data_IF_184171912679
#
_entry.id   IF_184171912679
#
_cell.length_a   1.000
_cell.length_b   1.000
_cell.length_c   1.000
_cell.angle_alpha   90.00
_cell.angle_beta   90.00
_cell.angle_gamma   90.00
#
_symmetry.space_group_name_H-M   'P 1'
#
loop_
_entity.id
_entity.type
_entity.pdbx_description
1 polymer ?
#
# COMPACT_ATOMS: atom_id res chain seq x y z
N UNK A 1 -49.23 2.29 2.55
CA UNK A 1 -48.62 3.29 1.72
C UNK A 1 -47.40 2.59 0.81
N UNK A 2 -47.88 2.78 -0.77
CA UNK A 2 -46.89 2.11 -1.33
C UNK A 2 -45.64 2.82 -1.27
N UNK A 3 -43.93 2.27 -1.37
CA UNK A 3 -43.55 2.40 -1.30
C UNK A 3 -43.19 2.40 -2.56
N UNK A 4 -43.19 4.08 -2.81
CA UNK A 4 -42.68 4.92 -4.56
C UNK A 4 -41.61 3.56 -4.96
N UNK A 5 -41.50 3.25 -6.02
CA UNK A 5 -40.40 3.09 -6.64
C UNK A 5 -39.54 3.84 -7.41
N UNK A 6 -38.50 3.54 -6.59
CA UNK A 6 -36.68 4.54 -6.64
C UNK A 6 -36.86 3.93 -8.34
N UNK A 7 -36.77 4.86 -9.06
CA UNK A 7 -36.07 4.41 -10.37
C UNK A 7 -34.74 4.59 -9.79
N UNK A 8 -34.01 3.32 -10.09
CA UNK A 8 -32.57 3.55 -9.78
C UNK A 8 -32.05 3.38 -11.07
N UNK A 9 -31.04 4.46 -10.91
CA UNK A 9 -30.32 5.50 -12.05
C UNK A 9 -29.12 4.39 -12.20
N UNK A 10 -28.87 4.10 -13.42
CA UNK A 10 -27.34 3.49 -13.24
C UNK A 10 -26.24 3.96 -12.67
N UNK A 11 -24.87 3.42 -11.63
CA UNK A 11 -24.24 4.07 -10.99
C UNK A 11 -23.72 4.84 -12.26
N UNK A 12 -23.21 4.23 -13.45
CA UNK A 12 -22.84 5.46 -14.09
C UNK A 12 -23.22 6.84 -14.54
N UNK A 13 -24.33 6.65 -14.52
CA UNK A 13 -25.20 7.71 -14.48
C UNK A 13 -25.50 8.93 -14.10
N UNK A 14 -25.47 7.88 -12.49
CA UNK A 14 -25.50 8.85 -11.35
C UNK A 14 -24.01 9.47 -10.57
N UNK A 15 -22.50 8.84 -11.20
CA UNK A 15 -21.44 9.08 -11.20
C UNK A 15 -20.84 10.47 -12.39
N UNK A 16 -22.02 10.50 -13.79
CA UNK A 16 -21.68 11.37 -14.50
C UNK A 16 -22.79 12.85 -14.18
N UNK A 17 -23.95 12.46 -13.62
CA UNK A 17 -24.92 13.33 -13.19
C UNK A 17 -23.89 14.54 -11.85
N UNK A 18 -23.35 13.90 -11.00
CA UNK A 18 -22.59 14.43 -9.79
C UNK A 18 -21.53 15.40 -10.51
N UNK A 19 -21.06 15.00 -11.70
CA UNK A 19 -19.95 15.54 -11.62
C UNK A 19 -20.28 16.92 -12.66
N UNK A 20 -21.59 16.68 -13.73
CA UNK A 20 -22.34 18.08 -14.10
C UNK A 20 -22.33 18.75 -12.73
N UNK A 21 -23.52 18.25 -11.86
CA UNK A 21 -23.53 19.42 -10.56
C UNK A 21 -22.61 19.89 -10.37
N UNK A 22 -21.43 19.14 -10.30
CA UNK A 22 -20.12 19.79 -9.45
C UNK A 22 -19.94 21.21 -10.39
N UNK A 23 -19.19 20.77 -11.60
CA UNK A 23 -18.68 22.10 -12.35
C UNK A 23 -19.75 22.72 -12.70
N UNK A 24 -21.07 23.04 -12.21
CA UNK A 24 -22.32 24.12 -12.04
C UNK A 24 -22.02 24.71 -10.94
N UNK A 25 -21.93 24.38 -10.20
CA UNK A 25 -21.30 24.84 -8.45
C UNK A 25 -22.64 24.66 -8.07
N UNK A 26 -23.68 23.11 -8.15
CA UNK A 26 -25.05 23.29 -7.73
C UNK A 26 -24.95 22.22 -6.83
N UNK A 27 -23.79 21.34 -6.13
CA UNK A 27 -24.11 20.42 -5.43
C UNK A 27 -24.74 20.98 -4.50
N UNK A 28 -24.93 22.06 -3.41
CA UNK A 28 -26.17 22.29 -2.65
C UNK A 28 -27.24 21.85 -3.00
N UNK A 29 -27.52 21.80 -4.35
CA UNK A 29 -29.04 21.63 -4.84
C UNK A 29 -29.36 20.02 -4.68
N UNK A 30 -27.96 19.28 -4.82
CA UNK A 30 -27.91 17.54 -4.67
C UNK A 30 -27.76 17.31 -3.05
N UNK A 31 -27.23 18.16 -2.08
CA UNK A 31 -27.79 18.37 -0.52
C UNK A 31 -29.43 18.01 -0.37
N UNK A 32 -30.17 19.18 -0.74
CA UNK A 32 -31.08 19.17 -0.32
C UNK A 32 -32.32 18.27 -1.15
N UNK A 33 -31.83 17.47 -1.77
CA UNK A 33 -32.57 15.89 -2.32
C UNK A 33 -32.37 15.15 -1.62
N UNK A 34 -33.34 14.57 -0.48
CA UNK A 34 -33.01 13.13 0.46
C UNK A 34 -33.08 11.88 0.09
N UNK A 35 -33.67 11.45 -0.99
CA UNK A 35 -33.88 10.58 -1.94
C UNK A 35 -32.58 10.71 -2.46
N UNK A 36 -32.11 11.58 -3.62
CA UNK A 36 -30.75 11.28 -3.98
C UNK A 36 -29.72 11.25 -3.19
N UNK A 37 -29.72 11.86 -2.19
CA UNK A 37 -28.37 11.80 -1.26
C UNK A 37 -28.32 10.26 -0.45
N UNK A 38 -29.63 9.75 -0.24
CA UNK A 38 -29.84 8.16 0.69
C UNK A 38 -29.25 7.07 -0.57
N UNK A 39 -29.61 7.50 -1.90
CA UNK A 39 -28.92 6.72 -3.23
C UNK A 39 -27.88 6.45 -3.05
N UNK A 40 -26.99 7.68 -3.10
CA UNK A 40 -25.91 8.11 -3.34
C UNK A 40 -24.82 7.52 -1.80
N UNK A 41 -25.38 7.70 -1.23
CA UNK A 41 -24.61 7.26 0.55
C UNK A 41 -24.67 5.89 0.33
N UNK A 42 -25.79 4.81 0.42
CA UNK A 42 -26.11 3.64 -0.08
C UNK A 42 -24.53 3.32 -1.13
N UNK A 43 -24.47 3.58 -1.89
CA UNK A 43 -23.83 3.07 -3.28
C UNK A 43 -22.46 3.82 -3.50
N UNK A 44 -22.00 4.35 -2.58
CA UNK A 44 -20.90 5.82 -2.60
C UNK A 44 -20.06 4.95 -3.44
N UNK A 45 -19.82 3.50 -3.21
CA UNK A 45 -17.98 3.46 -3.24
C UNK A 45 -18.47 2.85 -5.01
N UNK A 46 -19.45 2.90 -5.25
CA UNK A 46 -19.50 2.51 -7.04
C UNK A 46 -19.99 3.55 -7.44
N UNK A 47 -20.70 4.59 -7.16
CA UNK A 47 -21.03 5.71 -7.54
C UNK A 47 -19.84 7.23 -7.82
N UNK A 48 -19.03 7.07 -6.71
CA UNK A 48 -17.96 7.47 -6.74
C UNK A 48 -16.70 7.00 -7.10
N UNK A 49 -16.50 6.27 -7.64
CA UNK A 49 -15.13 5.58 -7.76
C UNK A 49 -14.92 6.29 -9.29
N UNK A 50 -15.76 6.54 -9.64
CA UNK A 50 -15.45 6.96 -11.40
C UNK A 50 -14.76 8.08 -11.42
N UNK A 51 -15.44 8.84 -11.32
CA UNK A 51 -15.45 10.00 -10.37
C UNK A 51 -14.47 10.46 -10.00
N UNK A 52 -13.92 9.95 -8.50
CA UNK A 52 -12.52 10.15 -8.12
C UNK A 52 -11.29 9.65 -8.41
N UNK A 53 -11.52 8.49 -9.64
CA UNK A 53 -10.50 8.31 -10.17
C UNK A 53 -10.02 9.17 -11.41
N UNK A 54 -10.90 9.91 -12.35
CA UNK A 54 -10.92 10.99 -12.92
C UNK A 54 -10.16 12.10 -12.31
N UNK A 55 -10.71 12.82 -11.48
CA UNK A 55 -10.05 13.85 -10.46
C UNK A 55 -8.97 13.71 -9.90
N UNK A 56 -8.81 12.51 -9.41
CA UNK A 56 -7.17 12.08 -9.16
C UNK A 56 -5.97 11.81 -9.92
N UNK A 57 -6.71 11.59 -11.16
CA UNK A 57 -5.96 11.61 -12.48
C UNK A 57 -5.45 13.08 -12.91
N UNK A 58 -6.41 13.77 -13.24
CA UNK A 58 -6.84 14.93 -13.46
C UNK A 58 -5.59 15.98 -12.68
N UNK A 59 -5.08 15.57 -11.20
CA UNK A 59 -4.90 16.74 -10.10
C UNK A 59 -6.35 17.49 -9.94
N UNK A 60 -7.57 17.45 -10.09
CA UNK A 60 -8.51 18.21 -9.52
C UNK A 60 -8.85 18.14 -8.01
N UNK A 61 -7.75 18.94 -7.25
CA UNK A 61 -8.36 18.85 -5.85
C UNK A 61 -8.96 19.65 -5.57
N UNK A 62 -9.62 20.62 -5.86
CA UNK A 62 -10.69 21.92 -5.67
C UNK A 62 -11.67 20.94 -6.06
N UNK A 63 -12.45 20.21 -6.93
CA UNK A 63 -13.55 19.19 -7.21
C UNK A 63 -13.78 18.28 -6.36
N UNK A 64 -12.71 17.68 -5.95
CA UNK A 64 -12.60 16.85 -5.01
C UNK A 64 -12.92 17.33 -3.44
N UNK A 65 -12.34 18.20 -3.29
CA UNK A 65 -12.95 19.27 -1.44
C UNK A 65 -14.16 19.46 -1.73
N UNK A 66 -14.49 20.06 -3.03
CA UNK A 66 -16.32 20.71 -3.41
C UNK A 66 -17.17 19.34 -2.89
N UNK A 67 -16.53 18.19 -3.59
CA UNK A 67 -17.54 16.83 -2.91
C UNK A 67 -17.52 16.52 -1.23
N UNK A 68 -16.50 16.84 -0.75
CA UNK A 68 -15.96 16.46 0.63
C UNK A 68 -16.59 17.58 1.49
N UNK A 69 -17.44 18.39 1.12
CA UNK A 69 -18.01 19.67 1.72
C UNK A 69 -19.55 18.83 2.36
N UNK A 70 -20.14 18.16 0.73
CA UNK A 70 -21.11 17.85 0.94
C UNK A 70 -21.82 16.74 1.43
N UNK A 71 -20.71 15.66 1.37
CA UNK A 71 -21.06 13.95 1.56
C UNK A 71 -20.58 13.95 2.62
N UNK A 72 -21.23 12.96 3.70
CA UNK A 72 -20.88 12.61 5.02
C UNK A 72 -19.57 11.65 4.37
N UNK A 73 -18.87 12.04 6.35
CA UNK A 73 -17.64 11.60 6.51
C UNK A 73 -17.33 9.65 6.00
N UNK A 74 -18.52 9.01 6.84
CA UNK A 74 -18.47 7.85 6.22
C UNK A 74 -18.97 7.61 4.83
N UNK A 75 -19.61 8.13 3.76
CA UNK A 75 -19.77 7.76 2.35
C UNK A 75 -18.33 7.81 1.70
N UNK A 76 -17.56 9.55 2.09
CA UNK A 76 -16.32 9.52 1.71
C UNK A 76 -15.54 8.19 2.25
N UNK A 77 -15.26 7.90 3.06
CA UNK A 77 -14.57 6.31 3.50
C UNK A 77 -15.17 5.29 2.89
N UNK A 78 -15.84 5.05 2.65
CA UNK A 78 -16.66 3.82 1.58
C UNK A 78 -15.83 3.72 0.52
N UNK A 79 -15.78 5.07 -0.30
CA UNK A 79 -15.28 5.39 -1.57
C UNK A 79 -13.58 5.35 -1.46
N UNK A 80 -12.92 5.37 -0.49
CA UNK A 80 -11.82 5.22 -0.16
C UNK A 80 -11.15 6.87 -0.87
N UNK A 81 -11.94 7.59 -0.68
CA UNK A 81 -12.06 9.31 -0.98
C UNK A 81 -10.76 10.18 -0.65
N UNK A 82 -9.85 9.93 0.59
CA UNK A 82 -9.02 10.36 0.72
C UNK A 82 -7.74 9.84 0.40
N UNK A 83 -7.70 8.61 -0.39
CA UNK A 83 -6.31 7.97 -0.90
C UNK A 83 -6.58 8.64 -2.44
N UNK A 84 -7.86 8.69 -3.32
CA UNK A 84 -7.72 9.67 -4.62
C UNK A 84 -7.66 11.22 -4.48
N UNK A 85 -7.60 11.36 -2.92
CA UNK A 85 -7.61 13.42 -2.62
C UNK A 85 -6.02 13.61 -2.75
N UNK A 86 -5.28 12.72 -1.90
CA UNK A 86 -3.67 12.46 -1.88
C UNK A 86 -3.34 12.75 -3.30
N UNK A 87 -3.86 11.80 -4.05
CA UNK A 87 -3.79 11.15 -5.21
C UNK A 87 -3.39 12.68 -6.09
N UNK A 88 -4.80 13.41 -5.64
CA UNK A 88 -4.93 14.39 -6.47
C UNK A 88 -4.34 15.43 -6.65
N UNK A 89 -3.41 16.10 -5.31
CA UNK A 89 -2.73 16.96 -4.34
C UNK A 89 -1.07 16.56 -5.32
N UNK A 90 -0.64 14.82 -5.21
CA UNK A 90 0.58 14.40 -5.60
C UNK A 90 0.55 14.88 -7.31
N UNK A 91 -0.45 14.40 -7.94
CA UNK A 91 -0.68 14.65 -9.51
C UNK A 91 -0.73 16.53 -9.65
N UNK A 92 -1.27 17.52 -9.16
CA UNK A 92 -1.33 18.92 -9.24
C UNK A 92 0.26 19.40 -8.70
N UNK A 93 0.97 18.64 -8.19
CA UNK A 93 2.60 19.07 -7.56
C UNK A 93 1.98 19.61 -6.64
N UNK A 94 1.15 19.56 -5.70
CA UNK A 94 1.00 20.20 -4.25
C UNK A 94 1.32 19.40 -3.25
N UNK A 95 2.28 18.60 -3.29
CA UNK A 95 2.79 17.87 -2.20
C UNK A 95 2.90 18.59 -0.54
N UNK A 96 3.39 20.13 -0.71
CA UNK A 96 3.47 20.88 0.68
C UNK A 96 1.54 20.99 1.54
N UNK A 97 1.33 21.16 0.85
CA UNK A 97 -0.55 21.19 1.14
C UNK A 97 -1.52 20.00 1.26
N UNK A 98 -0.58 18.70 0.78
CA UNK A 98 -1.03 17.67 1.24
C UNK A 98 -0.76 17.58 2.72
N UNK A 99 0.45 17.68 2.59
CA UNK A 99 1.16 17.51 4.62
C UNK A 99 0.42 18.41 5.27
N UNK A 100 0.08 19.70 4.76
CA UNK A 100 -0.57 20.74 5.63
C UNK A 100 -1.74 20.23 5.88
N UNK A 101 -2.43 19.55 5.46
CA UNK A 101 -3.61 18.51 5.21
C UNK A 101 -3.31 17.56 6.26
N UNK A 102 -2.82 16.90 6.13
CA UNK A 102 -2.26 15.76 6.88
C UNK A 102 -2.22 16.07 8.10
N UNK A 103 -1.01 16.87 8.65
CA UNK A 103 -0.87 17.67 9.93
C UNK A 103 -2.16 17.99 10.46
N UNK A 104 -2.77 18.79 9.69
CA UNK A 104 -3.92 19.47 10.62
C UNK A 104 -5.30 18.46 11.23
N UNK A 105 -5.60 17.02 10.36
CA UNK A 105 -5.89 16.29 10.63
C UNK A 105 -5.53 15.24 11.56
N UNK A 106 -4.13 15.02 11.66
CA UNK A 106 -3.54 14.41 12.86
C UNK A 106 -4.22 13.80 14.39
N UNK A 107 -4.42 15.28 14.46
CA UNK A 107 -5.42 15.42 16.12
C UNK A 107 -6.48 15.05 16.07
N UNK A 108 -7.60 14.71 15.13
CA UNK A 108 -9.01 14.25 14.65
C UNK A 108 -8.76 13.20 13.82
N UNK A 109 -8.62 12.03 15.19
CA UNK A 109 -8.60 10.50 14.92
C UNK A 109 -8.34 10.09 13.46
N UNK A 110 -7.66 10.62 13.17
CA UNK A 110 -7.26 10.53 11.71
C UNK A 110 -7.64 9.29 10.82
N UNK A 111 -8.62 10.17 9.54
CA UNK A 111 -9.15 8.98 8.65
C UNK A 111 -8.87 9.16 7.33
N UNK A 112 -7.57 10.21 7.17
CA UNK A 112 -6.91 10.37 6.01
C UNK A 112 -5.82 9.63 5.23
N UNK A 113 -5.28 8.65 6.35
CA UNK A 113 -3.95 8.01 6.33
C UNK A 113 -3.70 7.30 5.21
N UNK A 114 -2.88 7.53 4.35
CA UNK A 114 -3.01 6.30 3.09
C UNK A 114 -1.50 6.12 3.25
N UNK A 115 -1.08 4.73 2.70
CA UNK A 115 0.84 4.65 2.75
C UNK A 115 1.30 5.26 1.71
N UNK A 116 0.69 4.86 0.44
CA UNK A 116 0.84 5.47 -0.58
C UNK A 116 1.26 6.83 -0.34
N UNK A 117 -0.20 7.57 -0.11
CA UNK A 117 0.47 9.06 -0.06
C UNK A 117 1.92 9.76 0.44
N UNK A 118 1.88 8.88 2.22
CA UNK A 118 2.87 9.49 3.31
C UNK A 118 4.39 8.36 2.23
N UNK A 119 4.56 7.94 1.34
CA UNK A 119 5.53 7.25 0.69
C UNK A 119 6.22 8.23 -0.19
N UNK A 120 4.68 8.44 -1.15
CA UNK A 120 5.29 9.44 -2.22
C UNK A 120 5.54 11.05 -1.31
N UNK A 121 5.07 11.44 -0.52
CA UNK A 121 5.45 12.80 0.85
C UNK A 121 7.19 12.47 0.29
N UNK A 122 7.45 11.29 1.58
CA UNK A 122 9.15 11.32 1.76
C UNK A 122 9.97 11.29 0.37
N UNK A 123 9.51 11.70 -0.61
CA UNK A 123 10.45 11.07 -2.21
C UNK A 123 10.45 12.68 -2.15
N UNK A 124 10.00 13.34 -1.21
CA UNK A 124 10.39 15.41 -1.56
C UNK A 124 11.48 15.51 -0.43
N UNK A 125 12.56 15.54 -0.68
CA UNK A 125 13.22 15.83 0.22
C UNK A 125 13.35 17.34 1.64
N UNK A 126 12.84 17.99 1.21
CA UNK A 126 13.05 19.19 1.57
C UNK A 126 11.28 18.53 2.73
N UNK A 127 10.36 18.16 2.44
CA UNK A 127 9.33 17.66 3.49
C UNK A 127 9.76 16.05 4.08
N UNK A 128 11.02 15.83 4.22
CA UNK A 128 10.98 14.66 4.94
C UNK A 128 11.03 14.74 6.14
N UNK A 129 11.26 15.55 6.55
CA UNK A 129 11.92 16.33 8.52
C UNK A 129 10.22 16.69 8.69
N UNK A 130 9.18 16.83 8.34
CA UNK A 130 8.19 17.36 8.40
C UNK A 130 7.40 16.08 8.63
N UNK A 131 7.67 15.18 7.34
CA UNK A 131 6.55 13.81 7.60
C UNK A 131 6.90 12.99 8.42
N UNK A 132 8.27 12.89 8.75
CA UNK A 132 9.35 12.27 9.65
C UNK A 132 8.25 12.80 11.65
N UNK A 133 8.42 13.89 11.58
CA UNK A 133 7.75 14.28 12.60
C UNK A 133 5.95 14.21 12.59
N UNK A 134 5.43 14.62 12.02
CA UNK A 134 4.28 13.84 11.28
C UNK A 134 3.47 12.37 11.87
N UNK A 135 4.82 11.19 11.48
CA UNK A 135 5.00 9.75 11.29
C UNK A 135 4.65 9.50 13.28
N UNK A 136 5.84 10.53 13.68
CA UNK A 136 5.93 10.58 15.23
C UNK A 136 4.56 10.92 16.18
N UNK A 137 4.36 12.11 15.69
CA UNK A 137 3.16 12.88 16.54
C UNK A 137 1.75 11.40 16.35
N UNK A 138 1.59 10.68 15.11
CA UNK A 138 0.54 9.92 15.19
C UNK A 138 0.89 8.22 16.53
N UNK A 139 2.45 7.98 16.19
CA UNK A 139 2.59 7.30 17.45
C UNK A 139 2.02 7.79 18.20
N UNK A 140 2.86 8.97 18.91
CA UNK A 140 2.67 9.71 20.41
C UNK A 140 1.38 9.94 20.81
N UNK A 141 0.43 10.72 19.73
CA UNK A 141 -1.02 11.07 20.29
C UNK A 141 -2.23 9.73 20.06
N UNK A 142 -1.78 8.77 19.24
CA UNK A 142 -3.49 7.77 19.18
C UNK A 142 -2.40 6.51 18.88
N UNK A 143 -1.51 6.16 19.60
CA UNK A 143 -0.80 4.62 19.48
C UNK A 143 -0.51 3.89 18.19
N UNK A 144 -0.82 5.18 17.06
CA UNK A 144 -0.81 4.51 15.43
C UNK A 144 0.53 4.33 15.23
N UNK A 145 0.85 3.43 14.88
CA UNK A 145 2.60 3.01 14.21
C UNK A 145 2.78 3.09 12.71
N UNK A 146 1.85 2.55 11.91
CA UNK A 146 1.59 2.51 10.82
C UNK A 146 2.35 3.88 10.07
N UNK A 147 1.89 5.27 10.10
CA UNK A 147 2.99 6.25 9.45
C UNK A 147 4.80 6.00 9.65
N UNK A 148 5.05 5.75 10.56
CA UNK A 148 6.49 5.48 11.36
C UNK A 148 6.70 4.55 10.74
N UNK A 149 6.10 3.34 10.10
CA UNK A 149 6.26 1.96 9.54
C UNK A 149 6.82 2.69 8.23
N UNK A 150 6.02 3.33 7.37
CA UNK A 150 6.03 3.70 6.49
C UNK A 150 7.58 4.55 6.05
N UNK A 151 7.69 5.00 7.17
CA UNK A 151 9.02 6.24 7.73
C UNK A 151 10.20 5.11 7.44
N UNK A 152 9.43 4.07 8.34
CA UNK A 152 11.42 2.60 8.01
C UNK A 152 10.84 2.32 6.70
N UNK A 153 10.05 1.48 5.84
CA UNK A 153 9.88 1.17 4.49
C UNK A 153 10.81 2.18 4.06
N UNK A 154 10.54 3.16 3.55
CA UNK A 154 11.37 4.41 2.35
C UNK A 154 12.77 4.50 2.90
N UNK A 155 13.02 4.65 4.24
CA UNK A 155 14.76 4.61 4.73
C UNK A 155 15.39 3.32 4.28
N UNK A 156 14.65 2.11 4.67
CA UNK A 156 15.22 0.45 4.58
C UNK A 156 15.48 0.37 2.62
N UNK A 157 14.07 1.15 2.06
CA UNK A 157 14.51 0.91 0.46
C UNK A 157 14.81 1.92 -0.39
N UNK A 158 15.71 2.62 0.35
CA UNK A 158 16.34 3.82 -0.13
C UNK A 158 17.92 3.85 0.76
N UNK A 159 18.29 2.70 0.88
CA UNK A 159 19.48 1.97 1.60
C UNK A 159 19.80 3.05 2.78
N UNK A 160 19.30 3.69 3.44
CA UNK A 160 19.67 4.62 4.98
C UNK A 160 19.37 3.41 5.43
N UNK A 161 20.07 2.75 6.07
CA UNK A 161 19.83 1.30 7.10
C UNK A 161 19.80 1.75 8.37
N UNK A 162 20.76 2.78 8.75
CA UNK A 162 20.95 3.26 10.09
C UNK A 162 19.66 3.78 10.32
N UNK A 163 18.95 4.68 9.79
CA UNK A 163 17.70 5.42 10.27
C UNK A 163 16.58 4.86 9.94
N UNK A 164 16.42 3.71 9.27
CA UNK A 164 15.52 2.65 9.79
C UNK A 164 15.45 1.95 10.66
N UNK A 165 17.03 1.62 11.62
CA UNK A 165 17.07 0.35 12.20
C UNK A 165 16.72 1.78 13.58
N UNK A 166 17.44 2.52 13.24
CA UNK A 166 16.79 3.65 14.64
C UNK A 166 15.23 3.41 14.73
N UNK A 167 14.54 3.82 13.89
CA UNK A 167 12.85 3.56 13.84
C UNK A 167 12.51 2.51 14.31
N UNK A 168 13.03 1.02 14.17
CA UNK A 168 12.89 -0.50 14.47
C UNK A 168 13.12 -0.47 15.93
N UNK A 169 14.03 0.27 16.76
CA UNK A 169 14.52 0.48 18.27
C UNK A 169 13.45 0.99 19.10
N UNK A 170 12.42 2.14 18.21
CA UNK A 170 11.06 2.66 18.65
C UNK A 170 9.99 1.88 19.03
N UNK A 171 9.72 1.33 18.30
CA UNK A 171 8.04 0.02 17.98
C UNK A 171 8.51 -0.88 17.15
N UNK A 172 7.75 -1.72 17.23
CA UNK A 172 7.69 -2.94 16.23
C UNK A 172 7.28 -2.24 15.23
N UNK A 173 8.07 -3.08 13.99
CA UNK A 173 7.36 -2.89 12.59
C UNK A 173 6.85 -3.70 12.27
N UNK A 174 4.91 -3.57 11.81
CA UNK A 174 4.30 -4.38 11.13
C UNK A 174 4.96 -4.58 9.30
N UNK A 175 5.72 -5.12 9.08
CA UNK A 175 6.38 -5.19 8.23
C UNK A 175 5.40 -5.68 6.48
N UNK A 176 4.48 -6.62 7.27
CA UNK A 176 3.40 -7.13 6.30
C UNK A 176 2.71 -5.70 5.74
N UNK A 177 2.64 -4.91 6.45
CA UNK A 177 1.65 -3.53 5.58
C UNK A 177 2.53 -3.01 4.69
N UNK A 178 3.90 -3.05 4.49
CA UNK A 178 4.84 -2.46 3.85
C UNK A 178 5.60 -3.12 3.09
N UNK A 179 5.71 -4.26 3.42
CA UNK A 179 6.86 -4.93 2.21
C UNK A 179 6.49 -5.45 0.43
N UNK A 180 5.32 -4.55 0.11
CA UNK A 180 5.20 -4.36 -1.28
C UNK A 180 6.35 -3.42 -1.70
N UNK A 181 6.33 -2.42 -1.00
CA UNK A 181 7.30 -0.93 -1.08
C UNK A 181 8.37 -1.99 -1.67
N UNK A 182 9.34 -2.55 -0.78
CA UNK A 182 10.18 -3.02 -0.33
C UNK A 182 10.73 -3.88 -1.58
N UNK A 183 9.36 -4.98 -1.81
CA UNK A 183 9.61 -5.70 -2.73
C UNK A 183 9.86 -5.44 -4.07
N UNK A 184 8.81 -4.08 -4.26
CA UNK A 184 9.08 -3.41 -5.78
C UNK A 184 10.16 -2.80 -6.22
N UNK A 185 10.78 -1.96 -4.89
CA UNK A 185 12.16 -1.36 -4.99
C UNK A 185 13.07 -2.76 -5.14
N UNK A 186 12.94 -4.34 -4.59
CA UNK A 186 14.17 -5.22 -5.05
C UNK A 186 14.13 -5.91 -6.76
N UNK A 187 12.72 -5.68 -6.92
CA UNK A 187 12.13 -6.69 -8.40
C UNK A 187 12.65 -5.21 -9.59
N UNK A 188 11.96 -4.03 -9.06
CA UNK A 188 12.29 -3.25 -10.34
C UNK A 188 13.78 -2.19 -10.31
N UNK A 189 14.78 -2.80 -9.15
CA UNK A 189 16.37 -2.18 -9.11
C UNK A 189 17.40 -3.41 -9.48
N UNK A 190 16.37 -5.15 -9.31
CA UNK A 190 17.30 -6.09 -9.30
C UNK A 190 18.06 -6.23 -8.33
N UNK A 191 17.66 -5.13 -7.13
CA UNK A 191 19.02 -5.27 -6.02
C UNK A 191 18.86 -6.25 -5.20
N UNK A 192 19.89 -7.04 -5.27
CA UNK A 192 19.94 -8.50 -4.50
C UNK A 192 20.59 -8.07 -2.95
N UNK A 193 21.04 -6.66 -2.80
CA UNK A 193 21.57 -6.70 -1.77
C UNK A 193 20.73 -6.35 -0.77
N UNK A 194 19.25 -5.49 -1.34
CA UNK A 194 18.13 -5.06 -0.69
C UNK A 194 17.50 -6.18 -0.07
N UNK A 195 17.13 -6.94 -1.04
CA UNK A 195 16.65 -7.98 -0.67
C UNK A 195 17.08 -9.12 0.32
N UNK A 196 18.49 -9.33 0.44
CA UNK A 196 19.79 -9.91 1.11
C UNK A 196 19.19 -9.11 2.94
N UNK A 197 19.10 -8.01 3.10
CA UNK A 197 19.07 -7.00 4.24
C UNK A 197 18.03 -6.91 4.53
N UNK A 198 16.85 -7.07 3.58
CA UNK A 198 15.04 -7.35 4.34
C UNK A 198 15.09 -8.59 4.90
N UNK A 199 15.75 -10.03 4.20
CA UNK A 199 15.70 -11.58 4.43
C UNK A 199 16.08 -11.55 5.79
N UNK A 200 17.13 -11.06 6.82
CA UNK A 200 18.26 -10.70 7.44
C UNK A 200 17.14 -10.08 8.51
N UNK A 201 16.51 -8.78 8.13
CA UNK A 201 15.76 -8.20 8.96
C UNK A 201 14.65 -8.80 9.75
N UNK A 202 13.81 -9.26 8.57
CA UNK A 202 12.62 -10.41 9.19
C UNK A 202 12.86 -11.62 9.86
N UNK A 203 14.02 -12.48 9.65
CA UNK A 203 14.27 -14.07 9.61
C UNK A 203 14.85 -14.11 11.31
N UNK A 204 16.02 -12.61 11.80
CA UNK A 204 15.90 -12.89 13.02
C UNK A 204 14.84 -11.80 13.77
N UNK A 205 13.96 -12.31 13.86
CA UNK A 205 12.55 -11.38 14.45
C UNK A 205 11.51 -12.07 14.72
N UNK A 206 10.31 -12.06 15.49
CA UNK A 206 9.49 -12.50 15.57
C UNK A 206 8.23 -12.53 15.16
N UNK A 207 8.28 -12.37 13.39
CA UNK A 207 7.47 -12.32 12.49
C UNK A 207 6.82 -13.89 12.08
N UNK A 208 5.12 -13.56 12.08
CA UNK A 208 4.50 -14.61 11.15
C UNK A 208 5.06 -15.57 10.10
N UNK A 209 5.03 -17.30 10.37
CA UNK A 209 5.81 -17.84 9.23
C UNK A 209 5.96 -17.07 7.70
N UNK A 210 4.84 -16.52 7.18
CA UNK A 210 4.06 -16.07 6.11
C UNK A 210 4.90 -14.85 5.47
N UNK A 211 5.60 -14.36 6.60
CA UNK A 211 6.22 -12.77 6.20
C UNK A 211 7.98 -13.39 6.18
N UNK A 212 8.28 -14.23 6.37
CA UNK A 212 9.59 -14.70 6.35
C UNK A 212 9.22 -15.36 4.81
N UNK A 213 8.56 -16.64 4.65
CA UNK A 213 7.84 -16.95 3.41
C UNK A 213 8.41 -16.00 2.31
N UNK A 214 7.88 -15.01 2.48
CA UNK A 214 7.07 -14.35 1.53
C UNK A 214 8.61 -13.21 1.10
N UNK A 215 9.46 -13.14 2.04
CA UNK A 215 10.73 -12.30 1.98
C UNK A 215 11.73 -13.43 1.27
N UNK A 216 11.69 -14.50 2.08
CA UNK A 216 13.23 -15.60 1.11
C UNK A 216 12.12 -15.72 -0.24
N UNK A 217 11.19 -15.91 -0.57
CA UNK A 217 10.31 -16.32 -1.75
C UNK A 217 10.80 -14.84 -2.60
N UNK A 218 10.72 -13.87 -2.52
CA UNK A 218 11.05 -12.98 -3.68
C UNK A 218 12.62 -12.78 -3.69
N UNK A 219 13.34 -12.88 -2.96
CA UNK A 219 14.80 -13.04 -2.66
C UNK A 219 15.17 -14.63 -4.22
N UNK A 220 14.72 -15.29 -3.52
CA UNK A 220 14.70 -16.42 -4.78
C UNK A 220 14.23 -16.22 -6.10
N UNK A 221 12.89 -15.32 -6.35
CA UNK A 221 12.31 -15.23 -7.46
C UNK A 221 13.78 -14.56 -8.51
N UNK A 222 13.84 -13.45 -7.99
CA UNK A 222 14.86 -12.70 -8.65
C UNK A 222 16.43 -13.15 -8.22
N UNK A 223 17.14 -14.12 -7.70
CA UNK A 223 17.56 -14.87 -7.72
C UNK A 223 18.01 -16.08 -8.97
N UNK A 224 17.17 -16.66 -9.23
CA UNK A 224 16.84 -17.64 -10.43
C UNK A 224 16.21 -17.15 -11.19
N UNK A 225 15.86 -15.76 -11.04
CA UNK A 225 15.58 -14.97 -13.22
C UNK A 225 16.91 -14.44 -13.56
N UNK A 226 18.21 -14.09 -12.38
CA UNK A 226 19.40 -14.01 -12.96
C UNK A 226 19.98 -14.98 -12.51
N UNK A 227 20.00 -15.99 -12.70
CA UNK A 227 20.55 -17.36 -13.02
C UNK A 227 21.54 -17.41 -11.77
N UNK A 228 21.31 -16.79 -10.88
CA UNK A 228 22.37 -16.97 -9.49
C UNK A 228 22.26 -18.07 -8.92
N UNK A 229 22.26 -19.16 -9.48
CA UNK A 229 22.12 -20.52 -9.14
C UNK A 229 22.51 -21.15 -7.52
N UNK A 230 23.71 -20.98 -7.43
CA UNK A 230 24.40 -20.95 -6.29
C UNK A 230 24.42 -20.51 -5.25
N UNK A 231 23.76 -18.85 -5.30
CA UNK A 231 23.31 -18.23 -4.04
C UNK A 231 21.78 -18.83 -3.94
N UNK A 232 20.76 -19.19 -5.28
CA UNK A 232 19.58 -19.35 -5.11
C UNK A 232 19.41 -20.71 -3.78
N UNK A 233 20.21 -21.43 -4.49
CA UNK A 233 20.63 -22.85 -3.30
C UNK A 233 20.87 -22.71 -2.11
N UNK A 234 21.78 -21.91 -1.57
CA UNK A 234 22.47 -21.28 -0.34
C UNK A 234 21.12 -20.57 0.34
N UNK A 235 20.30 -19.84 -0.11
CA UNK A 235 19.41 -19.16 -0.06
C UNK A 235 17.86 -20.20 1.16
N UNK A 236 18.03 -21.11 -0.17
CA UNK A 236 16.55 -22.02 -0.16
C UNK A 236 17.65 -23.29 1.43
N UNK A 237 18.55 -23.54 1.39
CA UNK A 237 19.43 -24.37 2.75
C UNK A 237 19.18 -23.48 4.12
N UNK A 238 19.38 -22.31 4.09
CA UNK A 238 19.31 -21.20 5.05
C UNK A 238 17.64 -21.10 5.12
N UNK A 239 16.64 -20.95 4.81
CA UNK A 239 15.04 -20.97 5.05
C UNK A 239 14.76 -21.98 5.21
N UNK A 240 15.46 -23.62 5.03
CA UNK A 240 15.46 -24.76 5.50
C UNK A 240 15.78 -25.00 7.03
N UNK A 241 17.25 -24.23 7.22
CA UNK A 241 17.85 -24.24 8.49
C UNK A 241 16.80 -23.53 9.75
N UNK A 242 16.17 -22.34 9.30
CA UNK A 242 14.89 -21.47 9.87
C UNK A 242 13.66 -21.85 9.65
N UNK A 243 13.56 -23.20 9.05
CA UNK A 243 11.88 -23.77 9.23
C UNK A 243 10.95 -23.15 8.67
N UNK A 244 11.64 -21.73 7.29
CA UNK A 244 10.87 -20.88 6.58
C UNK A 244 10.49 -22.37 5.37
N UNK A 245 9.36 -22.77 5.43
CA UNK A 245 8.89 -23.63 4.32
C UNK A 245 7.98 -22.64 2.89
N UNK A 246 9.62 -22.53 1.85
CA UNK A 246 9.88 -22.32 0.53
C UNK A 246 8.54 -23.24 -0.69
N UNK A 247 8.62 -24.77 0.15
CA UNK A 247 8.25 -25.91 -0.81
C UNK A 247 6.51 -25.90 -0.64
N UNK A 248 5.75 -25.16 0.14
CA UNK A 248 4.59 -24.66 -0.13
C UNK A 248 4.45 -23.90 -1.07
N UNK A 249 4.60 -22.70 -1.13
CA UNK A 249 4.52 -21.14 -2.22
C UNK A 249 5.20 -21.32 -3.19
N UNK A 250 6.38 -21.68 -3.45
CA UNK A 250 6.99 -21.30 -4.16
C UNK A 250 8.05 -22.06 -5.08
N UNK A 251 7.12 -23.11 -5.46
CA UNK A 251 7.05 -24.33 -6.23
C UNK A 251 7.71 -24.36 -8.14
N UNK A 252 6.74 -22.91 -8.52
CA UNK A 252 7.31 -22.46 -9.71
C UNK A 252 8.85 -22.60 -9.97
N UNK A 253 9.20 -21.66 -9.27
CA UNK A 253 10.52 -20.86 -9.01
C UNK A 253 11.09 -21.85 -8.38
N UNK A 254 11.39 -23.03 -7.12
CA UNK A 254 12.16 -24.22 -7.30
C UNK A 254 12.10 -25.30 -8.17
N UNK A 255 10.78 -25.19 -8.79
CA UNK A 255 11.00 -26.40 -10.11
C UNK A 255 11.92 -25.71 -11.31
N UNK A 256 12.10 -24.19 -11.55
CA UNK A 256 12.91 -23.60 -12.39
C UNK A 256 14.04 -23.85 -12.02
N UNK A 257 14.64 -23.36 -10.36
CA UNK A 257 15.71 -23.80 -10.48
C UNK A 257 16.38 -25.38 -10.35
N UNK A 258 15.17 -25.86 -9.94
CA UNK A 258 15.79 -27.73 -10.61
C UNK A 258 16.35 -28.14 -11.79
N UNK A 259 14.91 -27.81 -12.62
CA UNK A 259 16.08 -27.86 -13.94
C UNK A 259 17.27 -27.16 -14.45
N UNK A 260 17.73 -26.02 -13.71
CA UNK A 260 18.63 -25.13 -14.35
C UNK A 260 19.98 -25.64 -13.86
N UNK A 261 19.46 -26.58 -12.09
CA UNK A 261 20.91 -27.21 -11.91
C UNK A 261 20.99 -28.65 -12.48
N UNK A 262 20.11 -29.29 -13.06
CA UNK A 262 20.20 -30.24 -13.70
C UNK A 262 20.76 -30.13 -14.99
N UNK A 263 20.54 -28.96 -15.67
CA UNK A 263 21.18 -28.87 -17.12
C UNK A 263 22.75 -28.70 -17.00
N UNK A 264 22.86 -27.71 -15.55
CA UNK A 264 24.21 -27.45 -15.24
C UNK A 264 24.95 -28.77 -14.79
N UNK A 265 24.51 -29.93 -14.60
CA UNK A 265 24.93 -31.24 -13.64
C UNK A 265 25.45 -31.04 -12.35
N UNK A 266 24.65 -30.00 -11.91
CA UNK A 266 24.77 -29.51 -10.35
C UNK A 266 23.91 -30.59 -9.32
N UNK A 267 24.26 -30.83 -8.18
CA UNK A 267 23.10 -31.44 -7.24
C UNK A 267 21.89 -30.76 -6.74
N UNK A 268 20.75 -31.22 -6.63
CA UNK A 268 19.35 -30.40 -5.99
C UNK A 268 19.22 -30.99 -4.48
N UNK A 269 20.13 -29.66 -3.97
CA UNK A 269 19.45 -30.50 -2.03
C UNK A 269 18.44 -29.83 -1.63
N UNK A 270 17.18 -30.05 -2.67
CA UNK A 270 15.63 -29.78 -1.70
C UNK A 270 14.90 -30.15 -2.65
N UNK A 271 13.53 -30.81 -1.67
CA UNK A 271 12.81 -31.50 -2.56
C UNK A 271 11.69 -30.41 -3.12
N UNK A 272 10.74 -31.21 -4.31
CA UNK A 272 9.54 -30.37 -4.61
C UNK A 272 8.05 -31.32 -3.78
N UNK A 273 7.95 -31.83 -2.99
CA UNK A 273 7.09 -32.90 -2.42
C UNK A 273 6.10 -32.27 -2.11
N UNK A 274 4.95 -32.02 -2.79
CA UNK A 274 3.50 -32.01 -1.93
C UNK A 274 3.12 -32.52 -0.56
N UNK A 275 3.68 -32.48 0.68
CA UNK A 275 2.82 -32.38 1.31
C UNK A 275 1.41 -32.27 1.42
N UNK A 276 0.71 -33.26 0.57
CA UNK A 276 -0.86 -33.62 0.63
C UNK A 276 -1.34 -33.93 2.33
N UNK A 277 -1.45 -32.50 3.13
CA UNK A 277 -1.53 -32.53 3.93
C UNK A 277 -3.16 -31.90 3.67
N UNK A 278 -4.08 -33.25 3.80
CA UNK A 278 -5.52 -33.17 4.33
C UNK A 278 -5.97 -32.86 5.15
#
# INVERSE_FOLDING_TARGET
MRKGYIRTIPFQDMSNFIELVNKNNSLNNLAGNIQAMSYIIENSGEIFKPLLEKYSNEGNVEAMISLASIFPDFALKKSFFNSFLARAYLKSNRPEDLLSELEARSNKKNRLFSITAFHELLKFPHLEDRVVELAKSYLNTSSFDLPLTVVWSHYFSSEQYEKAYEISKVTPIPVDKVDAVIFRRVQEGENIELGKRYVEFVSCRDYKDRVKERAYGMLLDLLVLKQMHDEAVNLVMDAKSKNVNLEKHYQSTLSTLKSSLERENKPVPFSLDVSNDS
#
